data_IF_817522695429
#
_entry.id   IF_817522695429
#
_cell.length_a   1.000
_cell.length_b   1.000
_cell.length_c   1.000
_cell.angle_alpha   90.00
_cell.angle_beta   90.00
_cell.angle_gamma   90.00
#
_symmetry.space_group_name_H-M   'P 1'
#
loop_
_entity.id
_entity.type
_entity.pdbx_description
1 polymer ?
#
# COMPACT_ATOMS: atom_id res chain seq x y z
N UNK A 1 -9.00 16.39 -9.00
CA UNK A 1 -8.19 15.23 -8.21
C UNK A 1 -9.15 13.61 -8.19
N UNK A 2 -8.49 12.83 -8.99
CA UNK A 2 -9.56 11.77 -8.65
C UNK A 2 -9.89 11.18 -7.46
N UNK A 3 -10.91 10.96 -7.22
CA UNK A 3 -11.13 10.36 -5.84
C UNK A 3 -10.22 9.25 -5.33
N UNK A 4 -9.46 9.32 -4.37
CA UNK A 4 -8.79 8.62 -3.60
C UNK A 4 -9.61 7.42 -2.91
N UNK A 5 -10.89 7.56 -3.11
CA UNK A 5 -11.71 6.36 -2.55
C UNK A 5 -11.96 5.61 -3.49
N UNK A 6 -10.90 4.19 -3.15
CA UNK A 6 -11.32 2.78 -3.92
C UNK A 6 -12.80 2.85 -4.17
N UNK A 7 -13.29 2.61 -5.20
CA UNK A 7 -14.50 2.13 -5.55
C UNK A 7 -14.87 0.65 -6.10
N UNK A 8 -13.99 -0.23 -5.63
CA UNK A 8 -14.17 -1.57 -5.64
C UNK A 8 -12.90 -2.19 -4.66
N UNK A 9 -13.24 -3.94 -4.09
CA UNK A 9 -12.08 -4.51 -3.64
C UNK A 9 -11.10 -4.90 -3.88
N UNK A 10 -10.96 -4.61 -5.27
CA UNK A 10 -9.63 -5.10 -5.83
C UNK A 10 -8.95 -3.73 -5.32
N UNK A 11 -9.25 -2.64 -5.72
CA UNK A 11 -8.47 -0.81 -5.64
C UNK A 11 -7.89 -1.04 -4.21
N UNK A 12 -8.81 -1.09 -2.94
CA UNK A 12 -8.74 -1.57 -1.73
C UNK A 12 -7.85 -2.30 -1.45
N UNK A 13 -7.67 -3.96 -1.82
CA UNK A 13 -6.88 -4.80 -1.82
C UNK A 13 -5.37 -4.23 -2.66
N UNK A 14 -5.25 -3.46 -3.46
CA UNK A 14 -4.41 -3.15 -4.05
C UNK A 14 -3.60 -2.00 -3.13
N UNK A 15 -4.36 -1.46 -2.84
CA UNK A 15 -3.29 -0.32 -2.10
C UNK A 15 -3.14 -0.56 -0.12
N UNK A 16 -3.83 -1.83 0.17
CA UNK A 16 -3.43 -2.25 1.23
C UNK A 16 -1.86 -3.40 0.92
N UNK A 17 -2.11 -4.18 -0.32
CA UNK A 17 -1.03 -4.48 -0.43
C UNK A 17 0.04 -3.65 -0.57
N UNK A 18 0.19 -3.10 -1.53
CA UNK A 18 1.13 -1.41 -1.48
C UNK A 18 1.48 -0.83 -0.33
N UNK A 19 0.35 -0.79 0.48
CA UNK A 19 1.15 0.41 2.02
C UNK A 19 1.69 -0.83 2.67
N UNK A 20 1.38 -2.34 2.45
CA UNK A 20 2.22 -3.51 3.58
C UNK A 20 3.62 -3.49 3.01
N UNK A 21 3.98 -3.74 1.53
CA UNK A 21 5.09 -3.96 0.80
C UNK A 21 6.12 -2.42 1.24
N UNK A 22 5.20 -1.61 1.05
CA UNK A 22 6.69 0.08 1.73
C UNK A 22 7.03 -0.17 2.83
N UNK A 23 5.87 -0.42 4.24
CA UNK A 23 6.71 -0.29 5.28
C UNK A 23 7.29 -1.41 5.25
N UNK A 24 7.08 -2.74 5.34
CA UNK A 24 8.22 -3.99 4.83
C UNK A 24 9.66 -3.69 4.75
N UNK A 25 9.07 -2.98 3.56
CA UNK A 25 10.73 -2.27 2.79
C UNK A 25 11.49 -1.32 3.46
N UNK A 26 10.94 -0.49 4.16
CA UNK A 26 11.39 0.33 4.87
C UNK A 26 11.85 -0.73 6.57
N UNK A 27 11.13 -0.97 6.51
CA UNK A 27 11.42 -1.89 7.95
C UNK A 27 12.88 -3.07 7.71
N UNK A 28 12.90 -3.65 6.62
CA UNK A 28 14.38 -4.31 5.59
C UNK A 28 15.57 -3.40 5.94
N UNK A 29 15.16 -2.35 5.19
CA UNK A 29 16.17 -1.05 4.67
C UNK A 29 16.76 -0.38 6.40
N UNK A 30 16.02 -0.44 6.85
CA UNK A 30 16.32 0.36 8.85
C UNK A 30 17.16 -0.91 8.99
N UNK A 31 17.25 -2.09 9.19
CA UNK A 31 17.75 -3.11 9.60
C UNK A 31 18.52 -3.70 9.11
N UNK A 32 19.03 -3.25 7.51
CA UNK A 32 20.29 -3.42 6.69
C UNK A 32 21.54 -2.70 6.91
#
# INVERSE_FOLDING_TARGET
MKNLVPHDFNELMALSVSTLAVVAWMILWWQA
#
